data_IF_956984574699
#
_entry.id   IF_956984574699
#
_cell.length_a   1.000
_cell.length_b   1.000
_cell.length_c   1.000
_cell.angle_alpha   90.00
_cell.angle_beta   90.00
_cell.angle_gamma   90.00
#
_symmetry.space_group_name_H-M   'P 1'
#
loop_
_entity.id
_entity.type
_entity.pdbx_description
1 polymer ?
#
# COMPACT_ATOMS: atom_id res chain seq x y z
N UNK A 1 -5.39 10.05 -13.18
CA UNK A 1 -5.98 9.39 -12.82
C UNK A 1 -6.37 9.44 -10.64
N UNK A 2 -7.43 8.68 -10.74
CA UNK A 2 -8.55 8.80 -9.38
C UNK A 2 -7.82 7.57 -8.99
N UNK A 3 -6.86 7.31 -7.39
CA UNK A 3 -6.88 6.30 -6.77
C UNK A 3 -7.79 6.30 -5.48
N UNK A 4 -8.44 5.03 -5.87
CA UNK A 4 -9.44 4.86 -4.47
C UNK A 4 -8.72 3.63 -3.78
N UNK A 5 -8.82 4.27 -2.44
CA UNK A 5 -8.48 2.83 -1.42
C UNK A 5 -9.99 2.06 -1.08
N UNK A 6 -10.45 0.93 -0.89
CA UNK A 6 -11.19 0.30 -0.73
C UNK A 6 -10.77 -0.03 1.12
N UNK A 7 -11.96 -0.05 1.88
CA UNK A 7 -12.22 0.10 3.10
C UNK A 7 -11.19 -1.14 3.76
N UNK A 8 -11.30 -2.24 3.32
CA UNK A 8 -10.26 -2.44 4.15
C UNK A 8 -8.71 -2.65 3.92
N UNK A 9 -8.47 -1.73 2.90
CA UNK A 9 -6.79 -1.23 2.54
C UNK A 9 -6.48 -0.24 3.82
N UNK A 10 -7.96 0.45 3.92
CA UNK A 10 -8.10 1.81 4.72
C UNK A 10 -8.22 1.10 6.35
N UNK A 11 -8.76 -0.13 6.19
CA UNK A 11 -8.45 -0.48 7.96
C UNK A 11 -6.68 -1.34 8.12
N UNK A 12 -6.56 -1.76 6.61
CA UNK A 12 -5.20 -2.36 6.91
C UNK A 12 -3.99 -1.09 7.33
N UNK A 13 -4.54 -0.12 6.84
CA UNK A 13 -3.44 1.65 7.18
C UNK A 13 -3.49 1.46 8.86
N UNK A 14 -4.74 1.58 9.32
CA UNK A 14 -4.47 1.74 10.60
C UNK A 14 -4.64 0.73 11.45
N UNK A 15 -4.35 -0.60 11.49
CA UNK A 15 -3.74 -1.57 11.71
C UNK A 15 -2.36 -1.45 11.83
N UNK A 16 -1.88 -0.72 10.92
CA UNK A 16 -0.41 -1.32 11.03
C UNK A 16 0.23 0.03 11.46
N UNK A 17 -0.23 1.27 11.33
CA UNK A 17 0.56 2.41 12.21
C UNK A 17 -0.22 2.02 13.67
N UNK A 18 -1.41 1.45 14.36
CA UNK A 18 -1.43 1.24 15.77
C UNK A 18 -1.20 -0.11 16.12
N UNK A 19 -0.14 -0.52 15.65
CA UNK A 19 0.49 -1.86 15.27
C UNK A 19 2.12 -0.85 16.21
N UNK A 20 2.72 -0.65 15.12
CA UNK A 20 4.03 -0.27 15.20
C UNK A 20 4.08 1.16 16.06
N UNK A 21 2.71 2.05 16.17
CA UNK A 21 3.04 3.14 17.31
C UNK A 21 2.93 2.61 19.47
N UNK A 22 3.06 1.15 19.02
CA UNK A 22 3.56 0.65 20.50
C UNK A 22 4.61 0.89 20.84
N UNK A 23 5.28 1.10 19.64
CA UNK A 23 6.94 1.28 20.04
C UNK A 23 7.57 2.51 19.22
N UNK A 24 6.69 2.90 18.84
CA UNK A 24 6.96 4.38 18.38
C UNK A 24 6.14 4.87 17.08
N UNK A 25 5.39 6.02 17.85
CA UNK A 25 4.67 6.98 17.07
C UNK A 25 5.00 7.64 15.76
N UNK A 26 6.33 7.84 15.25
CA UNK A 26 7.30 8.38 14.58
C UNK A 26 7.13 7.52 13.33
N UNK A 27 7.64 6.59 13.83
CA UNK A 27 7.75 5.32 12.86
C UNK A 27 6.58 4.85 12.32
N UNK A 28 5.30 4.82 12.95
CA UNK A 28 4.27 4.44 12.82
C UNK A 28 3.87 5.29 11.36
N UNK A 29 3.94 6.55 11.56
CA UNK A 29 3.81 7.67 10.77
C UNK A 29 4.65 7.44 9.47
N UNK A 30 5.45 7.29 9.74
CA UNK A 30 6.76 7.57 8.37
C UNK A 30 6.17 5.91 7.86
N UNK A 31 5.67 4.92 8.31
CA UNK A 31 5.34 3.37 7.58
C UNK A 31 4.03 4.27 6.54
N UNK A 32 3.18 4.55 7.53
CA UNK A 32 1.72 4.71 6.76
C UNK A 32 2.22 5.69 5.37
N UNK A 33 3.16 6.96 5.74
CA UNK A 33 3.56 8.09 4.74
C UNK A 33 4.11 7.39 3.45
N UNK A 34 4.78 6.14 3.66
CA UNK A 34 5.71 5.58 2.82
C UNK A 34 4.59 4.57 1.92
N UNK A 35 3.92 4.13 2.57
CA UNK A 35 2.56 3.38 1.25
C UNK A 35 1.65 4.41 0.91
N UNK A 36 1.50 5.05 1.94
CA UNK A 36 -0.03 6.05 0.85
C UNK A 36 0.84 7.03 -0.13
N UNK A 37 2.03 7.34 0.07
CA UNK A 37 3.15 8.41 -1.11
C UNK A 37 3.62 7.18 -2.14
N UNK A 38 3.19 5.85 -2.15
CA UNK A 38 3.54 4.64 -3.11
C UNK A 38 2.03 4.47 -3.92
N UNK A 39 1.08 4.86 -3.45
CA UNK A 39 -0.10 4.64 -4.25
C UNK A 39 -0.23 5.63 -5.08
N UNK A 40 0.40 7.30 -4.40
CA UNK A 40 0.04 8.05 -5.75
C UNK A 40 1.09 8.22 -6.61
N UNK A 41 2.57 7.62 -6.81
CA UNK A 41 3.03 7.59 -7.73
C UNK A 41 2.20 6.44 -9.15
N UNK A 42 1.50 5.34 -8.37
CA UNK A 42 0.37 4.71 -9.11
C UNK A 42 -0.46 5.22 -10.19
N UNK A 43 -0.82 6.38 -9.84
CA UNK A 43 -1.66 7.59 -10.29
C UNK A 43 -1.27 8.33 -11.56
N UNK A 44 0.22 7.98 -12.09
CA UNK A 44 1.06 8.29 -12.72
C UNK A 44 1.46 7.12 -13.80
N UNK A 45 2.15 5.85 -13.11
CA UNK A 45 2.55 4.82 -13.48
C UNK A 45 1.84 3.54 -13.36
N UNK A 46 0.49 3.59 -13.72
CA UNK A 46 -0.01 2.30 -13.08
C UNK A 46 0.26 0.86 -13.58
N UNK A 47 1.16 0.65 -14.09
CA UNK A 47 1.61 -0.29 -15.06
C UNK A 47 2.79 -0.62 -14.44
N UNK A 48 3.29 -0.09 -13.27
CA UNK A 48 4.81 0.13 -12.74
C UNK A 48 4.85 -1.25 -11.40
N UNK A 49 3.68 -1.62 -11.00
CA UNK A 49 3.61 -3.10 -10.35
C UNK A 49 3.41 -4.38 -11.11
N UNK A 50 4.04 -5.23 -10.29
CA UNK A 50 4.50 -6.60 -10.92
C UNK A 50 2.97 -7.29 -10.86
N UNK A 51 2.24 -8.44 -11.98
CA UNK A 51 1.18 -9.04 -11.60
C UNK A 51 1.17 -9.96 -10.56
N UNK A 52 0.42 -9.71 -9.79
CA UNK A 52 0.19 -10.62 -8.64
C UNK A 52 -0.37 -12.14 -9.19
N UNK A 53 0.56 -13.07 -8.84
CA UNK A 53 1.04 -14.49 -8.47
C UNK A 53 -0.03 -15.34 -8.71
N UNK A 54 -1.01 -14.99 -7.62
CA UNK A 54 -2.50 -15.45 -7.04
C UNK A 54 -3.30 -15.01 -7.81
N UNK A 55 -3.09 -14.00 -8.45
CA UNK A 55 -4.36 -13.66 -8.95
C UNK A 55 -4.30 -13.89 -10.80
N UNK A 56 -4.98 -14.60 -11.41
CA UNK A 56 -5.01 -14.87 -12.67
C UNK A 56 -5.74 -13.78 -13.46
N UNK A 57 -5.28 -13.14 -13.46
CA UNK A 57 -5.76 -11.68 -13.85
C UNK A 57 -4.41 -10.31 -13.60
N UNK A 58 -4.26 -9.92 -15.20
CA UNK A 58 -2.95 -9.28 -15.87
C UNK A 58 -3.29 -8.26 -15.20
N UNK A 59 -4.91 -7.58 -14.90
CA UNK A 59 -5.03 -6.17 -13.99
C UNK A 59 -4.86 -5.79 -12.67
N UNK A 60 -4.74 -7.39 -11.87
CA UNK A 60 -3.83 -7.05 -10.42
C UNK A 60 -2.64 -6.92 -10.60
N UNK A 61 -2.11 -5.68 -10.12
CA UNK A 61 -0.93 -5.73 -9.95
C UNK A 61 -0.85 -5.64 -8.16
N UNK A 62 0.44 -5.60 -7.88
CA UNK A 62 1.83 -5.91 -6.73
C UNK A 62 2.90 -5.02 -6.73
N UNK A 63 3.16 -3.87 -5.54
CA UNK A 63 4.09 -3.25 -5.47
C UNK A 63 4.76 -3.37 -4.09
N UNK A 64 5.75 -3.21 -4.01
CA UNK A 64 6.66 -3.71 -2.31
C UNK A 64 6.76 -2.34 -1.88
N UNK A 65 6.59 -2.53 -0.83
CA UNK A 65 6.96 -1.08 0.22
C UNK A 65 7.87 -1.37 1.74
N UNK A 66 8.70 -2.06 1.55
CA UNK A 66 9.10 -2.68 2.71
C UNK A 66 8.91 -3.97 2.99
N UNK A 67 8.27 -4.24 4.33
CA UNK A 67 7.61 -5.61 4.41
C UNK A 67 6.59 -5.89 3.98
N UNK A 68 5.48 -4.53 3.60
CA UNK A 68 4.47 -4.63 2.80
C UNK A 68 4.30 -4.92 1.35
N UNK A 69 2.93 -5.80 0.89
CA UNK A 69 2.52 -5.55 -0.28
C UNK A 69 1.41 -4.75 -0.37
N UNK A 70 1.74 -3.67 -1.15
CA UNK A 70 0.16 -3.12 -1.55
C UNK A 70 -0.34 -3.48 -3.41
N UNK A 71 -1.36 -4.27 -3.31
CA UNK A 71 -2.27 -4.72 -4.60
C UNK A 71 -3.50 -3.58 -4.60
N UNK A 72 -3.00 -3.85 -6.30
CA UNK A 72 -3.87 -2.35 -7.02
C UNK A 72 -4.60 -3.16 -8.27
#
# INVERSE_FOLDING_TARGET
>A
MNVHWTHNATHHLVNIYDFISKDSEYYARRMVDRITKRSEQIAFEPLSGRIVPEYQDSNVREIFEGPYRIIL
#
